data_IF_775217857690
#
_entry.id   IF_775217857690
#
_cell.length_a   1.000
_cell.length_b   1.000
_cell.length_c   1.000
_cell.angle_alpha   90.00
_cell.angle_beta   90.00
_cell.angle_gamma   90.00
#
_symmetry.space_group_name_H-M   'P 1'
#
loop_
_entity.id
_entity.type
_entity.pdbx_description
1 polymer ?
#
# COMPACT_ATOMS: atom_id res chain seq x y z
N UNK A 1 1.63 -17.28 -9.42
CA UNK A 1 0.60 -16.36 -10.22
C UNK A 1 1.97 -15.14 -10.12
N UNK A 2 1.85 -14.19 -11.42
CA UNK A 2 3.31 -12.91 -11.53
C UNK A 2 2.03 -11.59 -10.98
N UNK A 3 2.64 -11.23 -10.26
CA UNK A 3 2.09 -9.83 -10.50
C UNK A 3 3.11 -8.68 -10.26
N UNK A 4 2.65 -7.09 -10.71
CA UNK A 4 3.92 -5.86 -10.75
C UNK A 4 4.69 -5.70 -9.60
N UNK A 5 5.67 -5.53 -9.86
CA UNK A 5 7.05 -5.66 -8.98
C UNK A 5 6.47 -4.27 -7.78
N UNK A 6 6.17 -3.49 -8.66
CA UNK A 6 5.19 -1.91 -7.43
C UNK A 6 4.53 -2.38 -6.87
N UNK A 7 3.24 -3.59 -7.38
CA UNK A 7 2.11 -3.83 -6.80
C UNK A 7 2.48 -5.13 -5.61
N UNK A 8 3.24 -5.74 -5.78
CA UNK A 8 4.15 -6.91 -4.83
C UNK A 8 4.66 -5.45 -3.52
N UNK A 9 5.20 -4.53 -4.02
CA UNK A 9 6.26 -4.06 -2.66
C UNK A 9 5.06 -3.37 -2.04
N UNK A 10 3.90 -3.08 -2.95
CA UNK A 10 2.49 -1.92 -1.98
C UNK A 10 1.63 -2.93 -0.77
N UNK A 11 1.63 -4.23 -1.53
CA UNK A 11 0.81 -4.93 -0.84
C UNK A 11 1.85 -5.76 0.47
N UNK A 12 2.84 -5.91 0.37
CA UNK A 12 4.13 -6.47 1.48
C UNK A 12 4.31 -4.98 2.38
N UNK A 13 3.40 -3.62 2.33
CA UNK A 13 3.51 -2.99 3.23
C UNK A 13 4.79 -2.15 3.23
N UNK A 14 5.17 -1.90 2.52
CA UNK A 14 6.94 -1.27 1.86
C UNK A 14 6.28 0.21 1.79
N UNK A 15 5.77 0.67 0.60
CA UNK A 15 5.25 1.93 0.57
C UNK A 15 3.98 2.09 -0.50
N UNK A 16 3.67 3.34 -0.98
CA UNK A 16 2.47 3.54 -1.91
C UNK A 16 2.76 2.39 -3.39
N UNK A 17 1.95 2.18 -4.29
CA UNK A 17 2.24 2.12 -5.46
C UNK A 17 3.11 3.10 -6.34
N UNK A 18 2.97 4.18 -6.39
CA UNK A 18 3.70 5.18 -6.61
C UNK A 18 5.15 5.39 -6.33
N UNK A 19 5.16 5.45 -4.84
CA UNK A 19 6.22 4.79 -3.81
C UNK A 19 7.13 4.04 -4.53
N UNK A 20 6.41 2.92 -4.55
CA UNK A 20 7.61 1.57 -5.00
C UNK A 20 7.78 1.92 -6.48
N UNK A 21 7.10 2.62 -7.46
CA UNK A 21 7.54 2.88 -9.10
C UNK A 21 9.23 4.03 -8.63
N UNK A 22 9.12 5.02 -7.97
CA UNK A 22 10.06 5.86 -7.39
C UNK A 22 11.34 4.81 -6.95
N UNK A 23 11.47 4.17 -6.07
CA UNK A 23 11.89 3.04 -5.31
C UNK A 23 12.98 2.09 -5.96
N UNK A 24 11.58 1.33 -7.49
CA UNK A 24 12.63 0.58 -8.17
C UNK A 24 13.43 1.44 -9.69
N UNK A 25 12.65 2.89 -9.67
CA UNK A 25 13.56 3.69 -10.92
C UNK A 25 14.80 3.99 -9.52
N UNK A 26 14.80 3.83 -8.67
CA UNK A 26 16.31 4.30 -7.79
C UNK A 26 17.40 3.47 -7.63
N UNK A 27 16.72 2.20 -8.68
CA UNK A 27 17.87 1.13 -8.09
C UNK A 27 17.72 0.65 -7.11
N UNK A 28 16.59 0.37 -5.83
CA UNK A 28 17.09 0.13 -4.52
C UNK A 28 15.97 -0.75 -4.56
N UNK A 29 15.32 -2.04 -5.03
CA UNK A 29 14.96 -3.18 -5.39
C UNK A 29 15.70 -3.98 -6.11
N UNK A 30 15.98 -4.95 -5.48
CA UNK A 30 16.92 -6.42 -6.11
C UNK A 30 16.14 -7.43 -6.13
N UNK A 31 15.91 -8.06 -7.09
CA UNK A 31 15.39 -9.67 -7.44
C UNK A 31 16.01 -10.54 -8.08
N UNK A 32 16.37 -11.55 -7.07
CA UNK A 32 17.40 -12.39 -7.69
C UNK A 32 18.35 -12.36 -7.59
N UNK A 33 19.19 -11.23 -6.75
CA UNK A 33 20.15 -10.60 -7.12
C UNK A 33 20.55 -9.86 -8.12
N UNK A 34 19.57 -9.88 -9.26
CA UNK A 34 19.96 -8.40 -9.91
C UNK A 34 18.77 -6.84 -9.37
N UNK A 35 19.62 -6.26 -10.09
CA UNK A 35 18.97 -4.91 -9.45
C UNK A 35 17.60 -4.46 -10.70
N UNK A 36 16.42 -3.98 -10.55
CA UNK A 36 15.58 -3.66 -11.39
C UNK A 36 15.11 -2.10 -10.90
N UNK A 37 15.32 -1.47 -12.30
CA UNK A 37 15.32 0.11 -12.76
C UNK A 37 13.95 0.39 -13.53
N UNK A 38 12.93 -0.99 -13.92
CA UNK A 38 11.72 -0.37 -14.32
C UNK A 38 10.70 -1.42 -13.97
N UNK A 39 9.59 -0.29 -13.80
CA UNK A 39 8.54 -0.44 -12.85
C UNK A 39 7.67 -1.52 -13.92
N UNK A 40 7.65 -2.15 -14.72
CA UNK A 40 7.05 -2.90 -15.59
C UNK A 40 7.44 -4.12 -15.78
N UNK A 41 8.62 -4.72 -14.41
CA UNK A 41 8.82 -5.61 -14.30
C UNK A 41 8.03 -6.70 -13.08
N UNK A 42 8.01 -7.57 -13.50
CA UNK A 42 6.60 -8.82 -13.40
C UNK A 42 7.42 -10.00 -12.07
N UNK A 43 7.33 -9.98 -11.10
CA UNK A 43 7.71 -10.54 -9.89
C UNK A 43 6.29 -12.34 -9.91
N UNK A 44 7.34 -12.93 -9.57
CA UNK A 44 6.37 -14.35 -9.05
C UNK A 44 6.51 -15.07 -8.09
N UNK A 45 5.75 -15.99 -6.94
CA UNK A 45 5.81 -16.15 -5.65
C UNK A 45 7.20 -16.63 -5.10
N UNK A 46 7.86 -17.19 -5.98
CA UNK A 46 8.98 -17.96 -5.94
C UNK A 46 10.18 -16.68 -5.56
N UNK A 47 10.36 -15.97 -6.25
CA UNK A 47 11.27 -14.79 -6.59
C UNK A 47 11.56 -14.35 -4.89
N UNK A 48 12.58 -14.11 -4.81
CA UNK A 48 13.53 -13.00 -3.65
C UNK A 48 13.53 -11.87 -4.13
N UNK A 49 12.57 -11.28 -3.28
CA UNK A 49 12.33 -9.53 -3.19
C UNK A 49 13.23 -8.49 -2.20
N UNK A 50 14.47 -8.38 -2.57
CA UNK A 50 14.72 -7.22 -1.51
C UNK A 50 15.18 -5.93 -1.78
N UNK A 51 14.67 -5.21 -0.41
CA UNK A 51 14.80 -3.77 -0.38
C UNK A 51 15.83 -3.06 -0.21
N UNK A 52 17.06 -2.48 -0.32
CA UNK A 52 17.83 -2.17 0.07
C UNK A 52 19.22 -3.18 0.57
N UNK A 53 19.29 -4.44 -0.21
CA UNK A 53 19.60 -5.78 0.72
C UNK A 53 18.85 -6.48 1.98
N UNK A 54 18.10 -5.91 2.41
CA UNK A 54 17.16 -6.85 3.27
C UNK A 54 16.05 -7.12 2.41
N UNK A 55 15.60 -8.56 2.96
CA UNK A 55 14.34 -9.09 2.47
C UNK A 55 13.44 -8.44 2.46
N UNK A 56 12.29 -8.54 1.48
CA UNK A 56 11.22 -8.23 2.29
C UNK A 56 10.23 -9.55 2.40
N UNK A 57 9.53 -8.97 3.59
CA UNK A 57 8.54 -10.16 3.77
C UNK A 57 6.83 -10.60 2.77
N UNK A 58 6.94 -11.55 2.70
CA UNK A 58 5.77 -11.92 1.84
C UNK A 58 4.33 -11.53 2.31
N UNK A 59 3.49 -11.46 1.15
CA UNK A 59 2.40 -10.70 1.20
C UNK A 59 1.38 -11.65 2.22
N UNK A 60 1.14 -10.17 3.17
CA UNK A 60 -0.27 -10.43 3.94
C UNK A 60 -1.44 -10.92 3.00
N UNK A 61 -2.08 -11.95 3.81
CA UNK A 61 -3.20 -12.47 3.47
C UNK A 61 -4.31 -11.37 3.18
N UNK A 62 -5.03 -11.10 2.00
CA UNK A 62 -6.00 -10.01 1.32
C UNK A 62 -7.28 -10.16 2.35
N UNK A 63 -7.14 -9.36 2.88
CA UNK A 63 -8.22 -9.04 4.00
C UNK A 63 -9.22 -8.10 3.49
N UNK A 64 -10.48 -8.24 4.47
CA UNK A 64 -11.30 -6.57 4.75
C UNK A 64 -12.22 -6.17 5.49
N UNK A 65 -11.97 -5.02 6.13
CA UNK A 65 -12.35 -4.49 7.23
C UNK A 65 -13.91 -3.36 6.95
N UNK A 66 -14.50 -3.76 7.57
CA UNK A 66 -15.82 -2.74 8.01
C UNK A 66 -15.51 -1.29 8.87
N UNK A 67 -15.29 -0.53 8.45
CA UNK A 67 -15.15 1.04 9.44
C UNK A 67 -16.11 2.25 8.94
N UNK A 68 -16.65 2.27 10.12
CA UNK A 68 -17.93 3.44 10.29
C UNK A 68 -17.36 4.65 10.13
N UNK A 69 -17.18 5.35 9.42
CA UNK A 69 -16.24 6.28 9.21
C UNK A 69 -17.44 7.52 10.04
N UNK A 70 -17.11 8.61 10.84
CA UNK A 70 -17.35 9.71 11.20
C UNK A 70 -17.44 10.95 10.11
N UNK A 71 -17.93 12.26 10.18
CA UNK A 71 -17.83 13.02 10.11
C UNK A 71 -16.65 13.73 10.45
N UNK A 72 -16.00 14.92 9.55
CA UNK A 72 -14.94 15.75 10.12
C UNK A 72 -13.62 14.62 9.31
N UNK A 73 -13.56 13.34 9.03
CA UNK A 73 -12.60 13.14 8.25
C UNK A 73 -12.41 12.95 6.50
N UNK A 74 -10.94 13.01 6.14
CA UNK A 74 -10.98 12.97 4.55
C UNK A 74 -10.46 11.56 4.19
N UNK A 75 -11.43 10.92 3.49
CA UNK A 75 -10.82 9.74 2.72
C UNK A 75 -9.60 9.45 1.73
N UNK A 76 -8.92 9.65 2.36
CA UNK A 76 -7.07 10.02 2.10
C UNK A 76 -5.81 9.92 2.69
N UNK A 77 -4.87 9.62 1.95
CA UNK A 77 -3.62 9.48 2.70
C UNK A 77 -2.71 10.13 2.86
N UNK A 78 -2.97 11.67 2.23
CA UNK A 78 -2.78 12.55 1.95
C UNK A 78 -3.23 13.99 2.26
N UNK A 79 -3.49 14.76 2.72
CA UNK A 79 -4.13 15.58 2.91
C UNK A 79 -3.27 16.98 2.54
N UNK A 80 -3.69 17.68 1.41
CA UNK A 80 -2.80 19.46 1.70
C UNK A 80 -3.24 20.49 2.37
N UNK A 81 -4.00 20.27 3.08
CA UNK A 81 -4.57 21.08 3.61
C UNK A 81 -4.42 21.16 5.74
N UNK A 82 -4.20 19.89 5.86
CA UNK A 82 -3.49 19.21 6.93
C UNK A 82 -4.94 19.05 7.77
N UNK A 83 -5.89 18.44 7.25
CA UNK A 83 -7.19 17.65 7.57
C UNK A 83 -7.01 16.61 7.96
N UNK A 84 -7.73 16.13 9.41
CA UNK A 84 -7.62 14.81 10.07
C UNK A 84 -7.71 13.95 8.38
N UNK A 85 -7.55 12.84 8.65
CA UNK A 85 -7.96 11.80 7.47
C UNK A 85 -8.47 10.29 8.42
N UNK A 86 -9.02 10.13 7.13
CA UNK A 86 -9.33 8.60 8.36
C UNK A 86 -8.25 7.82 8.67
N UNK A 87 -7.05 7.84 7.67
CA UNK A 87 -5.69 7.03 7.99
C UNK A 87 -5.43 7.07 9.11
N UNK A 88 -5.23 8.43 9.81
CA UNK A 88 -4.94 8.61 10.52
C UNK A 88 -5.46 8.68 12.19
N UNK A 89 -6.67 8.28 11.78
CA UNK A 89 -7.32 8.32 13.05
C UNK A 89 -7.83 6.80 13.18
N UNK A 90 -7.30 5.37 12.11
CA UNK A 90 -7.26 4.23 12.42
C UNK A 90 -7.22 4.11 13.75
N UNK A 91 -7.85 2.58 14.35
CA UNK A 91 -6.23 2.10 15.66
C UNK A 91 -5.48 1.89 15.13
N UNK A 92 -5.01 1.58 16.29
CA UNK A 92 -3.51 1.08 16.17
C UNK A 92 -3.19 -1.08 16.12
N UNK A 93 -2.35 -1.11 15.47
CA UNK A 93 -2.23 -2.42 15.12
C UNK A 93 -3.26 -3.22 13.56
N UNK A 94 -3.21 -2.42 12.89
CA UNK A 94 -4.06 -2.62 11.70
C UNK A 94 -2.77 -2.28 10.36
N UNK A 95 -2.69 -3.39 9.66
CA UNK A 95 -1.82 -2.68 8.64
C UNK A 95 -1.85 -1.71 7.77
N UNK A 96 -0.82 -1.55 6.62
CA UNK A 96 -0.88 -0.70 5.39
C UNK A 96 -2.56 -1.33 4.88
N UNK A 97 -3.31 0.17 5.29
CA UNK A 97 -4.66 -0.15 4.27
C UNK A 97 -4.79 0.64 3.66
N UNK A 98 -5.79 0.56 2.20
CA UNK A 98 -6.67 1.85 2.02
C UNK A 98 -8.33 1.29 1.77
N UNK A 99 -8.31 2.59 1.38
CA UNK A 99 -10.16 2.53 1.52
C UNK A 99 -10.43 2.08 -0.22
N UNK A 100 -11.68 1.19 -0.15
CA UNK A 100 -12.55 0.81 -1.56
C UNK A 100 -13.57 1.76 -1.85
N UNK A 101 -13.37 3.07 -2.65
CA UNK A 101 -14.23 3.77 -2.95
C UNK A 101 -13.82 4.94 -1.26
N UNK A 102 -14.91 6.05 -1.63
CA UNK A 102 -14.58 7.15 -0.93
C UNK A 102 -16.07 7.61 -0.25
N UNK A 103 -15.97 8.23 1.01
CA UNK A 103 -16.97 9.25 1.79
C UNK A 103 -16.57 10.23 1.75
N UNK A 104 -17.39 11.63 1.21
CA UNK A 104 -17.16 12.90 1.57
C UNK A 104 -16.82 13.05 2.89
N UNK A 105 -16.24 14.60 3.44
CA UNK A 105 -16.08 15.18 4.47
C UNK A 105 -17.32 14.76 5.86
N UNK A 106 -17.94 15.77 5.03
CA UNK A 106 -19.62 15.56 5.98
C UNK A 106 -20.33 14.30 5.77
N UNK A 107 -19.91 12.92 5.37
CA UNK A 107 -20.40 11.84 4.95
C UNK A 107 -20.34 11.02 6.04
N UNK A 108 -21.02 10.10 6.73
CA UNK A 108 -20.94 9.46 7.94
C UNK A 108 -21.68 8.10 7.08
N UNK A 109 -20.86 7.09 8.04
CA UNK A 109 -21.47 5.46 7.28
C UNK A 109 -20.14 4.73 7.23
N UNK A 110 -20.64 3.56 6.04
CA UNK A 110 -19.95 2.35 6.20
C UNK A 110 -18.65 2.75 4.89
N UNK A 111 -17.74 2.66 5.53
CA UNK A 111 -15.79 2.55 4.46
C UNK A 111 -15.72 1.51 4.42
N UNK A 112 -15.50 0.47 3.21
CA UNK A 112 -14.53 -0.58 3.23
C UNK A 112 -13.14 -0.22 3.07
N UNK A 113 -12.15 -1.16 4.27
CA UNK A 113 -10.71 -0.95 3.86
C UNK A 113 -10.34 -2.44 3.48
N UNK A 114 -9.05 -2.25 3.09
CA UNK A 114 -8.36 -3.11 2.26
C UNK A 114 -6.92 -3.36 2.12
N UNK A 115 -6.19 -4.52 2.70
CA UNK A 115 -4.89 -4.60 2.10
C UNK A 115 -4.34 -4.80 0.43
N UNK A 116 -4.87 -4.81 -0.32
CA UNK A 116 -5.26 -5.09 -1.49
C UNK A 116 -5.94 -4.53 -2.67
N UNK A 117 -4.69 -3.63 -3.22
CA UNK A 117 -5.17 -2.22 -3.82
C UNK A 117 -4.35 -2.20 -5.21
#
# INVERSE_FOLDING_TARGET
>A
MSERLAKFLARSGVCSRRAAEELIKQGRITVNGETIETPAFLVEDADTVLFDGEKIKQKDKTRLWLYHKPAGLITSHADEKDRATVFNNLPAGLPRVISVGRLDLNSEGLLLLTNDG
#
